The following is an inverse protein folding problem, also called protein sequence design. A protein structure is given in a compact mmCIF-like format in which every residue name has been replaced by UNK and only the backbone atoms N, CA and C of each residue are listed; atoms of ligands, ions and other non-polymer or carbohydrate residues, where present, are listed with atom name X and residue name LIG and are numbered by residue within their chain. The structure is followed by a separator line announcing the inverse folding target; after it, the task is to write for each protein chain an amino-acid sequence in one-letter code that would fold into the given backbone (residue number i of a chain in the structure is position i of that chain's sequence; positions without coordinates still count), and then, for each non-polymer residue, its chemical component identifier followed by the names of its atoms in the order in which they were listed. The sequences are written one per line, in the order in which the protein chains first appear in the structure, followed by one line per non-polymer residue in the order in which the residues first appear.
data_IF_152048766748
#
_entry.id   IF_152048766748
#
_cell.length_a   1.000
_cell.length_b   1.000
_cell.length_c   1.000
_cell.angle_alpha   90.00
_cell.angle_beta   90.00
_cell.angle_gamma   90.00
#
_symmetry.space_group_name_H-M   'P 1'
#
loop_
_entity.id
_entity.type
_entity.pdbx_description
1 polymer ?
#
# COMPACT_ATOMS: atom_id res chain seq x y z
N UNK A 1 -15.30 16.92 8.69
CA UNK A 1 -14.71 15.48 8.67
C UNK A 1 -14.65 14.93 9.66
N UNK A 2 -15.58 13.74 9.23
CA UNK A 2 -15.46 12.33 9.91
C UNK A 2 -14.47 11.59 10.13
N UNK A 3 -13.99 10.48 11.17
CA UNK A 3 -12.77 9.89 11.36
C UNK A 3 -12.74 8.87 10.56
N UNK A 4 -14.03 8.48 9.82
CA UNK A 4 -13.07 7.73 8.71
C UNK A 4 -12.63 8.20 7.39
N UNK A 5 -12.83 9.87 7.16
CA UNK A 5 -11.77 10.78 6.01
C UNK A 5 -10.32 10.68 6.88
N UNK A 6 -10.35 10.96 8.03
CA UNK A 6 -8.89 11.37 9.04
C UNK A 6 -8.07 9.95 8.90
N UNK A 7 -8.72 8.23 8.94
CA UNK A 7 -8.52 7.24 8.61
C UNK A 7 -7.81 7.04 7.16
N UNK A 8 -8.91 7.76 6.22
CA UNK A 8 -8.08 7.40 4.69
C UNK A 8 -7.25 8.23 4.26
N UNK A 9 -7.06 9.63 5.25
CA UNK A 9 -5.73 10.58 4.88
C UNK A 9 -3.98 9.79 5.25
N UNK A 10 -4.77 9.26 6.68
CA UNK A 10 -3.18 8.80 7.23
C UNK A 10 -2.94 7.56 6.33
N UNK A 11 -4.52 6.83 5.65
CA UNK A 11 -3.47 5.67 4.92
C UNK A 11 -3.21 5.79 3.39
N UNK A 12 -3.88 7.04 3.32
CA UNK A 12 -3.09 7.21 1.92
C UNK A 12 -1.74 8.07 2.13
N UNK A 13 -1.12 8.64 2.97
CA UNK A 13 -0.02 9.08 3.71
C UNK A 13 1.42 7.92 3.45
N UNK A 14 0.70 6.58 4.80
CA UNK A 14 1.14 6.00 4.93
C UNK A 14 1.84 4.52 3.16
N UNK A 15 0.68 4.90 2.52
CA UNK A 15 0.81 4.57 1.48
C UNK A 15 2.24 4.62 0.56
N UNK A 16 1.97 6.09 0.57
CA UNK A 16 3.14 6.94 0.07
C UNK A 16 4.68 6.87 0.96
N UNK A 17 4.62 6.80 2.10
CA UNK A 17 5.87 6.14 3.12
C UNK A 17 6.39 4.66 2.39
N UNK A 18 5.17 3.74 1.82
CA UNK A 18 5.71 2.53 1.74
C UNK A 18 6.88 3.02 0.35
N UNK A 19 6.39 4.01 -0.67
CA UNK A 19 7.29 3.79 -1.71
C UNK A 19 8.24 4.40 -1.28
N UNK A 20 8.50 5.13 -0.75
CA UNK A 20 10.03 6.16 -0.25
C UNK A 20 11.07 4.98 0.50
N UNK A 21 10.10 4.66 1.54
CA UNK A 21 10.70 3.19 1.94
C UNK A 21 11.26 2.61 1.23
N UNK A 22 10.28 1.40 0.43
CA UNK A 22 10.74 0.95 -1.07
C UNK A 22 12.23 1.32 -1.57
N UNK A 23 11.71 2.54 -1.83
CA UNK A 23 12.90 3.25 -2.59
C UNK A 23 14.11 3.38 -1.95
N UNK A 24 14.22 3.58 -0.90
CA UNK A 24 15.69 3.98 -0.09
C UNK A 24 15.88 2.84 0.25
N UNK A 25 15.40 1.68 0.90
CA UNK A 25 15.67 0.27 1.59
C UNK A 25 16.28 -0.49 0.36
N UNK A 26 15.58 -0.64 -0.74
CA UNK A 26 15.23 -1.45 -1.77
C UNK A 26 16.09 -0.95 -2.82
N UNK A 27 16.44 0.12 -3.39
CA UNK A 27 16.37 0.65 -4.47
C UNK A 27 15.54 0.57 -5.76
N UNK A 28 14.10 0.03 -4.96
CA UNK A 28 12.93 0.07 -6.12
C UNK A 28 11.96 1.10 -6.01
N UNK A 29 12.03 2.02 -6.82
CA UNK A 29 11.29 3.09 -6.98
C UNK A 29 9.55 2.19 -7.91
N UNK A 30 8.73 1.97 -7.43
CA UNK A 30 7.16 1.50 -8.12
C UNK A 30 6.39 2.71 -8.17
N UNK A 31 6.60 3.23 -9.15
CA UNK A 31 6.45 4.78 -9.75
C UNK A 31 5.07 4.32 -10.42
N UNK A 32 4.53 3.33 -10.74
CA UNK A 32 3.33 3.06 -11.35
C UNK A 32 2.26 2.83 -9.71
N UNK A 33 2.54 2.28 -9.08
CA UNK A 33 1.90 2.39 -7.67
C UNK A 33 1.41 3.45 -7.04
N UNK A 34 2.86 4.51 -7.49
CA UNK A 34 2.96 6.18 -6.58
C UNK A 34 1.90 6.90 -7.33
N UNK A 35 1.71 6.63 -8.98
CA UNK A 35 0.88 6.74 -9.33
C UNK A 35 -0.68 6.79 -9.20
N UNK A 36 -0.95 5.88 -8.83
CA UNK A 36 -2.29 5.03 -8.47
C UNK A 36 -2.54 5.54 -7.26
N UNK A 37 -1.55 5.41 -6.42
CA UNK A 37 -1.97 6.35 -5.08
C UNK A 37 -2.24 7.25 -5.13
N UNK A 38 -2.00 8.55 -6.32
CA UNK A 38 -1.88 9.92 -5.99
C UNK A 38 -3.02 10.27 -6.74
N UNK A 39 -3.45 9.55 -7.70
CA UNK A 39 -4.58 9.48 -8.83
C UNK A 39 -5.90 9.02 -8.45
N UNK A 40 -5.92 8.26 -7.36
CA UNK A 40 -7.17 7.25 -6.94
C UNK A 40 -7.24 7.32 -5.83
N UNK A 41 -5.98 7.90 -4.35
CA UNK A 41 -6.24 7.91 -3.35
C UNK A 41 -5.71 6.52 -3.21
N UNK A 42 -5.81 6.84 -1.56
CA UNK A 42 -4.50 5.09 -0.91
C UNK A 42 -5.64 4.12 -1.18
N UNK A 43 -6.91 3.96 -0.71
CA UNK A 43 -7.82 3.15 -0.08
C UNK A 43 -8.38 2.42 -0.97
N UNK A 44 -8.27 3.08 -2.56
CA UNK A 44 -9.39 2.79 -4.34
C UNK A 44 -7.88 2.03 -4.63
N UNK A 45 -6.67 2.81 -4.76
CA UNK A 45 -5.40 2.01 -4.88
C UNK A 45 -5.10 0.66 -4.50
N UNK A 46 -5.34 0.38 -3.12
CA UNK A 46 -4.86 -1.11 -2.39
C UNK A 46 -6.08 -1.66 -2.61
N UNK A 47 -7.27 -1.60 -2.46
CA UNK A 47 -8.76 -2.54 -3.13
C UNK A 47 -8.54 -2.89 -4.29
N UNK A 48 -7.51 -1.85 -5.47
CA UNK A 48 -7.28 -2.63 -6.82
C UNK A 48 -6.07 -3.42 -6.87
N UNK A 49 -5.09 -3.14 -6.53
CA UNK A 49 -3.95 -4.34 -5.95
C UNK A 49 -4.72 -5.63 -5.18
N UNK A 50 -5.43 -5.59 -4.62
CA UNK A 50 -5.56 -6.28 -3.51
C UNK A 50 -6.51 -7.44 -4.03
N UNK A 51 -7.60 -6.91 -5.27
CA UNK A 51 -8.88 -7.92 -6.26
C UNK A 51 -7.99 -8.49 -6.83
N UNK A 52 -6.94 -8.65 -7.26
CA UNK A 52 -6.31 -9.55 -7.99
C UNK A 52 -6.11 -10.99 -7.06
N UNK A 53 -6.63 -11.51 -6.77
CA UNK A 53 -6.44 -12.73 -6.38
C UNK A 53 -5.74 -13.32 -7.32
N UNK A 54 -4.55 -14.30 -6.43
CA UNK A 54 -3.52 -15.33 -7.02
C UNK A 54 -2.29 -14.84 -8.15
N UNK A 55 -2.81 -13.48 -8.54
CA UNK A 55 -1.65 -12.91 -9.39
C UNK A 55 -0.80 -11.52 -8.13
N UNK A 56 -0.44 -11.75 -7.67
CA UNK A 56 0.72 -10.84 -6.84
C UNK A 56 1.45 -10.09 -7.79
N UNK A 57 1.04 -8.92 -7.55
CA UNK A 57 2.13 -7.80 -8.82
C UNK A 57 3.97 -7.77 -8.76
N UNK A 58 4.03 -7.21 -9.75
CA UNK A 58 5.58 -7.55 -10.07
C UNK A 58 6.69 -6.61 -8.91
N UNK A 59 5.54 -5.55 -8.09
CA UNK A 59 6.56 -5.09 -7.46
C UNK A 59 6.23 -5.15 -6.20
N UNK A 60 5.36 -6.45 -5.67
CA UNK A 60 5.22 -6.89 -4.60
C UNK A 60 6.37 -8.33 -4.42
N UNK A 61 6.50 -8.96 -5.39
CA UNK A 61 7.46 -9.79 -5.57
C UNK A 61 9.13 -9.28 -5.29
N UNK A 62 9.60 -8.46 -6.00
CA UNK A 62 10.57 -7.44 -5.82
C UNK A 62 11.22 -7.19 -4.43
N UNK A 63 9.54 -6.26 -3.64
CA UNK A 63 10.13 -5.88 -1.94
C UNK A 63 10.00 -7.56 -1.17
N UNK A 64 9.51 -8.31 -1.19
CA UNK A 64 9.16 -9.41 -1.01
C UNK A 64 10.77 -10.55 -1.25
N UNK A 65 10.78 -10.54 -1.69
CA UNK A 65 12.24 -11.50 -2.45
C UNK A 65 13.05 -11.13 -2.36
N UNK A 66 13.43 -9.49 -3.12
CA UNK A 66 14.86 -9.31 -3.92
C UNK A 66 15.06 -8.03 -2.53
N UNK A 67 14.37 -8.06 -1.67
CA UNK A 67 14.35 -6.92 -0.51
C UNK A 67 14.53 -7.18 0.78
N UNK A 68 13.57 -8.69 1.23
CA UNK A 68 13.55 -9.69 2.21
C UNK A 68 12.55 -8.64 2.96
N UNK A 69 12.29 -7.45 2.91
CA UNK A 69 10.94 -6.34 3.62
C UNK A 69 9.26 -7.01 2.88
N UNK A 70 9.04 -7.74 3.67
CA UNK A 70 7.02 -8.05 3.18
C UNK A 70 6.70 -6.84 3.82
N UNK A 71 7.12 -6.11 5.32
CA UNK A 71 6.91 -5.21 5.86
C UNK A 71 6.18 -3.84 5.16
N UNK A 72 7.11 -3.55 3.99
CA UNK A 72 7.06 -2.48 3.15
C UNK A 72 6.02 -3.15 2.00
N UNK A 73 4.70 -4.11 2.18
CA UNK A 73 4.08 -4.27 1.55
C UNK A 73 2.70 -3.58 1.74
N UNK A 74 1.22 -3.56 0.41
CA UNK A 74 0.19 -2.95 0.82
C UNK A 74 -0.46 -3.91 2.24
N UNK A 75 -0.03 -5.40 1.72
CA UNK A 75 -0.40 -6.26 2.37
C UNK A 75 -0.29 -6.53 4.28
N UNK A 76 0.64 -6.22 4.67
CA UNK A 76 1.83 -5.80 5.69
C UNK A 76 0.73 -4.46 6.20
N UNK A 77 0.95 -3.58 5.50
CA UNK A 77 0.65 -2.03 6.34
C UNK A 77 -1.11 -2.40 7.04
N UNK A 78 -1.99 -3.16 5.91
CA UNK A 78 -3.13 -2.99 6.39
C UNK A 78 -3.60 -4.60 7.87
N UNK A 79 -2.46 -5.13 7.46
CA UNK A 79 -2.47 -6.59 8.78
C UNK A 79 -2.23 -6.28 10.03
N UNK A 80 -0.85 -4.97 9.70
CA UNK A 80 -0.62 -5.00 11.24
C UNK A 80 -1.24 -3.60 11.78
N UNK A 81 -1.87 -2.89 10.93
CA UNK A 81 -2.87 -1.62 11.52
C UNK A 81 -4.13 -1.69 11.74
N UNK A 82 -5.07 -2.45 12.54
CA UNK A 82 -6.14 -3.06 12.90
C UNK A 82 -7.48 -1.83 12.17
N UNK A 83 -6.87 -0.88 12.28
CA UNK A 83 -7.89 0.88 12.48
C UNK A 83 -8.09 0.77 10.96
N UNK A 84 -7.24 0.57 10.18
CA UNK A 84 -7.93 0.29 8.45
C UNK A 84 -8.80 -0.54 8.13
N UNK A 85 -8.83 -1.34 9.16
CA UNK A 85 -9.73 -2.40 8.21
C UNK A 85 -11.20 -2.20 8.10
N UNK A 86 -11.72 -1.33 8.80
CA UNK A 86 -12.84 -0.56 8.60
C UNK A 86 -12.79 0.04 7.08
N UNK A 87 -11.62 0.22 6.32
CA UNK A 87 -11.71 0.99 5.10
C UNK A 87 -11.76 0.01 3.78
N UNK A 88 -11.94 -1.24 4.10
CA UNK A 88 -12.05 -2.28 3.53
C UNK A 88 -12.85 -3.68 3.54
N UNK A 89 -13.72 -3.20 5.05
CA UNK A 89 -15.34 -4.09 5.44
C UNK A 89 -15.83 -3.48 4.35
N UNK A 90 -16.57 -4.48 3.35
CA UNK A 90 -17.85 -4.16 2.22
C UNK A 90 -19.18 -5.35 2.86
#
# INVERSE_FOLDING_TARGET
MGEQGELESEFHERMLRLYWEAGYECGYWANYFLRGVRNQGGVKEAKRLLAKKGRPQPGFFRVVKECKRPDLTVEALICDNSKFWVLFKE
#
